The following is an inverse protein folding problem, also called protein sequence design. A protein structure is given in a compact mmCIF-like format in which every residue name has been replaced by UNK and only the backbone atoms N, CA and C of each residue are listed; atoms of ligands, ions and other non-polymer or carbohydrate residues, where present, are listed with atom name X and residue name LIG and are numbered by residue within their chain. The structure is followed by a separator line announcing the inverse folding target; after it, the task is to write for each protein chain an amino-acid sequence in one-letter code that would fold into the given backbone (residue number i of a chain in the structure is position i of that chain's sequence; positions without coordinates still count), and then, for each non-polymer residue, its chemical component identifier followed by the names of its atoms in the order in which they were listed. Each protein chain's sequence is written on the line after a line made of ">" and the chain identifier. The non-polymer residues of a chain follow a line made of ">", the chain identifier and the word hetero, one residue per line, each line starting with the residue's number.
data_IF_260976626128
#
_entry.id   IF_260976626128
#
_cell.length_a   1.000
_cell.length_b   1.000
_cell.length_c   1.000
_cell.angle_alpha   90.00
_cell.angle_beta   90.00
_cell.angle_gamma   90.00
#
_symmetry.space_group_name_H-M   'P 1'
#
loop_
_entity.id
_entity.type
_entity.pdbx_description
1 polymer ?
#
# COMPACT_ATOMS: atom_id res chain seq x y z
N UNK A 1 -20.20 5.03 -3.44
CA UNK A 1 -18.96 4.58 -2.42
C UNK A 1 -19.20 3.71 -1.07
N UNK A 2 -19.79 2.82 -1.81
CA UNK A 2 -20.57 2.03 -0.41
C UNK A 2 -20.63 0.88 -0.24
N UNK A 3 -20.30 -0.05 -1.19
CA UNK A 3 -20.19 -1.59 -1.86
C UNK A 3 -18.97 -2.09 -1.33
N UNK A 4 -17.99 -1.63 -0.88
CA UNK A 4 -16.28 -2.08 -1.12
C UNK A 4 -16.18 -2.42 1.10
N UNK A 5 -17.06 -1.65 1.45
CA UNK A 5 -16.67 -1.66 3.11
C UNK A 5 -17.34 -2.99 3.87
N UNK A 6 -17.95 -4.02 2.82
CA UNK A 6 -18.66 -5.38 3.14
C UNK A 6 -17.59 -6.42 3.55
N UNK A 7 -16.54 -6.84 3.20
CA UNK A 7 -16.06 -7.93 2.60
C UNK A 7 -14.61 -7.99 3.83
N UNK A 8 -14.59 -7.78 5.27
CA UNK A 8 -13.56 -8.26 6.07
C UNK A 8 -14.23 -8.47 7.60
N UNK A 9 -15.00 -9.39 7.54
CA UNK A 9 -15.52 -9.63 9.25
C UNK A 9 -14.54 -10.97 9.24
N UNK A 10 -13.96 -10.75 10.80
CA UNK A 10 -12.85 -12.09 11.23
C UNK A 10 -13.55 -12.18 12.42
N UNK A 11 -13.77 -13.66 12.67
CA UNK A 11 -14.24 -14.19 13.63
C UNK A 11 -13.26 -14.70 14.16
N UNK A 12 -13.20 -14.71 15.96
CA UNK A 12 -12.29 -15.06 16.99
C UNK A 12 -12.87 -15.89 17.62
N UNK A 13 -12.31 -17.07 17.88
CA UNK A 13 -13.34 -18.41 18.56
C UNK A 13 -12.53 -18.45 19.82
N UNK A 14 -12.89 -18.64 21.05
CA UNK A 14 -12.18 -19.52 21.75
C UNK A 14 -13.42 -20.40 22.97
N UNK A 15 -13.16 -21.73 22.60
CA UNK A 15 -14.36 -22.55 23.09
C UNK A 15 -13.46 -23.24 24.30
N UNK A 16 -14.08 -23.02 25.32
CA UNK A 16 -14.68 -23.96 26.99
C UNK A 16 -15.02 -24.17 27.80
N UNK A 17 -15.75 -22.38 28.07
CA UNK A 17 -16.41 -21.84 28.95
C UNK A 17 -17.37 -20.97 28.28
N UNK A 18 -17.70 -20.58 27.24
CA UNK A 18 -18.91 -19.88 26.81
C UNK A 18 -18.83 -18.58 26.75
N UNK A 19 -18.07 -17.72 26.03
CA UNK A 19 -17.83 -16.60 25.12
C UNK A 19 -17.12 -16.19 23.57
N UNK A 20 -18.65 -15.62 23.31
CA UNK A 20 -18.01 -15.47 21.79
C UNK A 20 -18.50 -14.04 21.82
N UNK A 21 -17.26 -13.33 21.44
CA UNK A 21 -16.72 -11.95 20.73
C UNK A 21 -17.01 -12.21 19.45
N UNK A 22 -18.01 -11.29 18.88
CA UNK A 22 -17.74 -10.54 17.98
C UNK A 22 -16.97 -8.78 17.49
N UNK A 23 -15.81 -9.34 16.90
CA UNK A 23 -15.36 -8.35 16.44
C UNK A 23 -15.59 -8.26 14.98
N UNK A 24 -15.63 -6.53 14.57
CA UNK A 24 -15.61 -5.74 13.53
C UNK A 24 -14.30 -5.26 12.93
N UNK A 25 -14.12 -6.10 12.25
CA UNK A 25 -12.43 -5.74 11.50
C UNK A 25 -12.90 -4.23 10.52
N UNK A 26 -12.76 -3.73 10.41
CA UNK A 26 -12.78 -2.41 9.45
C UNK A 26 -11.77 -2.24 9.25
N UNK A 27 -10.90 -2.64 7.88
CA UNK A 27 -9.60 -2.26 7.19
C UNK A 27 -10.08 -1.44 6.43
N UNK A 28 -9.86 -0.02 6.57
CA UNK A 28 -10.22 0.93 6.16
C UNK A 28 -9.50 1.18 4.84
N UNK A 29 -10.40 1.34 3.63
CA UNK A 29 -9.41 1.45 2.22
C UNK A 29 -8.90 2.56 1.81
N UNK A 30 -9.04 3.34 2.84
CA UNK A 30 -8.73 5.13 2.72
C UNK A 30 -7.28 5.20 2.51
N UNK A 31 -6.66 4.19 3.03
CA UNK A 31 -5.12 4.55 2.84
C UNK A 31 -5.07 4.80 1.30
N UNK A 32 -4.97 5.91 0.59
CA UNK A 32 -4.84 6.41 -0.70
C UNK A 32 -3.35 5.80 -0.76
N UNK A 33 -3.36 4.66 -2.19
CA UNK A 33 -2.27 4.65 -2.82
C UNK A 33 -1.95 5.62 -2.91
N UNK A 34 -0.17 5.99 -2.49
CA UNK A 34 -0.03 7.73 -2.61
C UNK A 34 1.16 7.15 -4.03
N UNK A 35 0.96 7.56 -5.29
CA UNK A 35 2.03 6.60 -5.87
C UNK A 35 3.17 8.49 -6.44
N UNK A 36 2.90 9.23 -5.95
CA UNK A 36 3.50 10.36 -6.33
C UNK A 36 5.18 10.58 -6.50
N UNK A 37 5.57 9.81 -5.78
CA UNK A 37 7.52 9.16 -5.30
C UNK A 37 7.61 8.00 -5.90
N UNK A 38 6.27 6.95 -6.69
CA UNK A 38 6.83 5.70 -7.36
C UNK A 38 8.48 5.69 -7.69
N UNK A 39 9.23 4.66 -7.52
CA UNK A 39 9.52 3.95 -6.75
C UNK A 39 9.55 4.13 -5.72
N UNK A 40 10.30 4.89 -5.07
CA UNK A 40 10.44 5.17 -3.91
C UNK A 40 9.60 5.77 -2.71
N UNK A 41 8.47 5.10 -2.49
CA UNK A 41 6.87 5.80 -2.05
C UNK A 41 7.03 4.51 -0.54
N UNK A 42 6.34 5.69 0.07
CA UNK A 42 6.00 4.75 1.54
C UNK A 42 4.61 4.93 1.65
N UNK A 43 3.87 4.03 1.64
CA UNK A 43 2.78 3.72 2.00
C UNK A 43 1.91 4.11 3.83
N UNK A 44 1.00 4.38 3.98
CA UNK A 44 0.18 4.10 5.19
C UNK A 44 -1.00 3.82 5.63
N UNK A 45 -1.07 2.56 6.06
CA UNK A 45 -2.39 1.66 5.91
C UNK A 45 -3.10 1.38 7.56
N UNK A 46 -4.41 2.16 7.44
CA UNK A 46 -4.68 2.21 8.33
C UNK A 46 -5.98 0.84 8.90
N UNK A 47 -5.81 0.43 9.36
CA UNK A 47 -6.53 -0.84 10.06
C UNK A 47 -7.31 -0.41 11.24
N UNK A 48 -8.70 -0.88 11.54
CA UNK A 48 -9.71 -0.36 12.48
C UNK A 48 -10.04 -1.51 13.15
N UNK A 49 -10.00 -2.03 14.62
CA UNK A 49 -10.79 -2.62 15.15
C UNK A 49 -11.68 -2.71 16.12
N UNK A 50 -12.87 -2.91 16.00
CA UNK A 50 -13.88 -2.43 16.88
C UNK A 50 -15.06 -3.59 16.80
N UNK A 51 -16.06 -3.62 17.90
CA UNK A 51 -16.95 -4.21 18.34
C UNK A 51 -18.02 -4.03 17.10
N UNK A 52 -18.98 -4.67 16.74
CA UNK A 52 -20.03 -4.44 16.13
C UNK A 52 -21.63 -4.04 17.04
N UNK A 53 -21.58 -4.78 18.66
CA UNK A 53 -22.43 -4.61 18.65
C UNK A 53 -22.32 -4.01 20.41
N UNK A 54 -21.59 -4.04 20.93
CA UNK A 54 -20.93 -3.66 21.79
C UNK A 54 -20.72 -2.43 22.23
N UNK A 55 -21.30 -1.76 23.18
CA UNK A 55 -20.24 -0.09 23.59
C UNK A 55 -19.42 -0.09 24.23
N UNK A 56 -19.17 0.77 24.46
CA UNK A 56 -17.63 1.17 25.36
C UNK A 56 -17.99 0.84 26.74
N UNK A 57 -19.10 1.16 27.25
CA UNK A 57 -19.56 0.69 28.81
C UNK A 57 -20.09 -1.00 29.09
N UNK A 58 -20.02 -1.50 27.56
CA UNK A 58 -20.42 -2.98 27.91
C UNK A 58 -18.91 -3.85 27.47
N UNK A 59 -17.94 -3.34 26.51
CA UNK A 59 -16.89 -3.76 25.95
C UNK A 59 -15.85 -3.00 25.99
N UNK A 60 -14.94 -3.15 26.87
CA UNK A 60 -13.24 -2.65 26.93
C UNK A 60 -12.30 -3.14 25.97
N UNK A 61 -12.19 -2.72 25.00
CA UNK A 61 -11.02 -2.81 24.13
C UNK A 61 -9.83 -2.19 24.81
N UNK A 62 -8.60 -3.05 24.52
CA UNK A 62 -7.12 -2.60 24.72
C UNK A 62 -6.31 -3.12 24.30
N UNK A 63 -5.39 -2.31 23.92
CA UNK A 63 -3.69 -2.87 23.20
C UNK A 63 -3.34 -2.90 24.23
N UNK A 64 -2.54 -4.65 24.13
CA UNK A 64 -1.88 -4.97 24.65
C UNK A 64 -0.20 -4.49 24.87
N UNK A 65 -0.08 -3.50 23.95
CA UNK A 65 1.50 -2.61 23.43
C UNK A 65 1.02 -1.81 22.53
N UNK A 66 1.81 -0.41 22.54
CA UNK A 66 1.33 0.42 21.77
C UNK A 66 2.67 0.72 20.46
N UNK A 67 3.31 -0.35 20.67
CA UNK A 67 4.45 -0.41 19.53
C UNK A 67 4.64 -1.85 19.13
N UNK A 68 4.31 -2.19 18.17
CA UNK A 68 5.25 -3.74 17.76
C UNK A 68 6.91 -3.42 17.51
N UNK A 69 7.82 -4.36 17.96
CA UNK A 69 9.34 -4.37 17.61
C UNK A 69 9.27 -5.53 17.10
N UNK A 70 9.25 -4.60 15.60
CA UNK A 70 9.89 -5.73 14.10
C UNK A 70 11.07 -6.40 14.41
N UNK A 71 11.95 -6.22 15.52
CA UNK A 71 13.20 -6.87 15.40
C UNK A 71 13.22 -8.22 16.10
N UNK A 72 12.22 -8.60 16.28
CA UNK A 72 12.00 -9.71 16.95
C UNK A 72 11.56 -11.15 15.98
N UNK A 73 11.76 -11.08 15.14
CA UNK A 73 11.51 -11.72 13.60
C UNK A 73 10.10 -12.76 13.64
N UNK A 74 8.88 -12.19 14.40
CA UNK A 74 7.86 -12.34 14.27
C UNK A 74 6.97 -12.11 12.74
N UNK A 75 7.77 -11.42 12.24
CA UNK A 75 7.12 -10.36 11.23
C UNK A 75 8.06 -10.80 9.67
N UNK A 76 7.48 -11.64 8.83
CA UNK A 76 8.05 -12.06 7.35
C UNK A 76 7.71 -11.16 6.14
N UNK A 77 8.34 -9.88 6.14
CA UNK A 77 7.85 -8.85 5.38
C UNK A 77 7.76 -9.71 3.73
N UNK A 78 6.96 -9.06 2.96
CA UNK A 78 7.19 -9.67 1.72
C UNK A 78 8.02 -8.73 0.57
N UNK A 79 8.39 -9.56 -0.60
CA UNK A 79 9.75 -9.31 -1.04
C UNK A 79 9.50 -8.23 -1.99
N UNK A 80 7.93 -7.49 -1.83
CA UNK A 80 8.04 -6.09 -2.50
C UNK A 80 7.85 -5.44 -1.49
N UNK A 81 7.68 -5.27 -0.05
CA UNK A 81 6.96 -4.45 1.23
C UNK A 81 7.88 -4.11 2.31
N UNK A 82 8.56 -3.34 2.87
CA UNK A 82 9.48 -3.60 4.23
C UNK A 82 8.00 -3.10 5.16
N UNK A 83 8.11 -3.34 6.33
CA UNK A 83 7.24 -3.12 7.12
C UNK A 83 8.12 -1.93 8.44
N UNK A 84 7.87 -0.75 8.32
CA UNK A 84 8.41 0.48 8.91
C UNK A 84 8.48 0.48 10.13
N UNK A 85 7.46 0.03 10.54
CA UNK A 85 6.79 0.44 11.62
C UNK A 85 5.01 0.27 12.37
N UNK A 86 4.56 -0.13 12.98
CA UNK A 86 3.45 -0.55 13.37
C UNK A 86 3.18 0.09 14.56
N UNK A 87 2.17 1.49 14.79
CA UNK A 87 1.50 1.85 16.31
C UNK A 87 -0.14 1.90 16.48
N UNK A 88 -0.22 1.51 17.28
CA UNK A 88 -1.72 1.62 18.42
C UNK A 88 -2.20 2.62 18.77
N UNK A 89 -3.28 3.20 18.66
CA UNK A 89 -4.28 4.19 19.22
C UNK A 89 -5.50 3.49 19.38
N UNK A 90 -5.99 3.41 20.91
CA UNK A 90 -7.07 3.34 21.37
C UNK A 90 -8.03 4.65 21.45
N UNK A 91 -9.16 4.23 20.43
CA UNK A 91 -9.87 5.52 20.44
C UNK A 91 -11.53 5.84 20.65
N UNK A 92 -11.49 6.33 21.00
CA UNK A 92 -13.34 6.50 21.22
C UNK A 92 -14.05 6.83 19.93
N UNK A 93 -15.22 6.22 19.27
CA UNK A 93 -15.80 7.38 17.81
C UNK A 93 -17.27 6.71 18.18
N UNK A 94 -17.59 7.96 17.59
CA UNK A 94 -19.49 7.73 18.13
C UNK A 94 -19.93 7.51 16.88
N UNK A 95 -20.93 6.98 16.96
CA UNK A 95 -21.74 6.17 15.80
C UNK A 95 -23.01 7.25 15.82
N UNK A 96 -23.36 7.22 14.44
CA UNK A 96 -24.71 8.01 14.11
C UNK A 96 -25.77 7.99 14.93
N UNK A 97 -26.20 6.68 15.79
CA UNK A 97 -27.36 6.74 16.86
C UNK A 97 -26.82 7.62 18.03
N UNK A 98 -25.58 8.09 18.57
CA UNK A 98 -25.15 8.80 19.55
C UNK A 98 -24.31 7.80 20.65
N UNK A 99 -24.25 6.44 20.05
CA UNK A 99 -23.45 5.54 20.71
C UNK A 99 -22.08 5.80 20.47
N UNK A 100 -20.91 5.59 21.71
CA UNK A 100 -19.59 5.67 21.96
C UNK A 100 -19.36 3.93 21.89
N UNK A 101 -18.60 3.90 21.02
CA UNK A 101 -17.84 2.42 20.45
C UNK A 101 -16.48 2.64 20.95
N UNK A 102 -15.79 2.16 21.57
CA UNK A 102 -13.77 1.97 21.69
C UNK A 102 -13.28 1.40 20.55
N UNK A 103 -12.75 1.80 19.50
CA UNK A 103 -11.93 1.26 18.71
C UNK A 103 -10.57 1.36 18.55
N UNK A 104 -9.92 0.13 18.37
CA UNK A 104 -8.34 0.30 18.23
C UNK A 104 -7.75 0.74 16.65
N UNK A 105 -6.80 1.51 16.71
CA UNK A 105 -6.60 2.03 15.24
C UNK A 105 -4.88 1.80 14.89
N UNK A 106 -4.98 0.68 14.30
CA UNK A 106 -3.52 0.52 14.02
C UNK A 106 -2.90 1.22 12.66
N UNK A 107 -1.58 2.01 12.86
CA UNK A 107 -1.02 2.26 11.53
C UNK A 107 0.24 1.62 11.31
N UNK A 108 -0.15 0.77 9.78
CA UNK A 108 0.98 0.08 9.65
C UNK A 108 1.80 1.14 8.29
N UNK A 109 3.06 1.51 8.79
CA UNK A 109 4.22 1.89 7.74
C UNK A 109 4.72 1.24 6.73
N UNK A 110 4.66 1.29 5.69
CA UNK A 110 5.10 0.09 4.62
C UNK A 110 6.22 0.97 3.76
N UNK A 111 7.34 0.30 3.45
CA UNK A 111 8.18 0.67 2.33
C UNK A 111 8.21 -0.01 1.09
N UNK A 112 8.25 0.54 -0.36
CA UNK A 112 8.57 -0.33 -1.03
C UNK A 112 10.02 -0.46 -1.69
N UNK A 113 10.51 -2.06 -1.52
CA UNK A 113 11.66 -1.86 -2.30
C UNK A 113 11.75 -1.56 -3.72
N UNK A 114 12.51 -0.56 -3.77
CA UNK A 114 12.74 -0.41 -5.33
C UNK A 114 13.39 -0.26 -6.63
N UNK A 115 14.23 -0.74 -5.92
CA UNK A 115 15.44 -1.43 -6.63
C UNK A 115 15.09 -1.80 -7.66
N UNK A 116 14.59 -3.31 -7.78
CA UNK A 116 13.78 -4.36 -8.99
C UNK A 116 12.91 -2.92 -9.78
N UNK A 117 11.99 -2.35 -9.68
CA UNK A 117 11.99 -1.17 -10.36
C UNK A 117 12.55 -0.14 -10.96
N UNK A 118 13.74 0.40 -10.44
CA UNK A 118 14.49 1.44 -10.95
C UNK A 118 15.12 0.24 -12.43
N UNK A 119 15.82 -1.15 -11.92
CA UNK A 119 16.26 -1.52 -13.07
C UNK A 119 15.50 -2.26 -14.00
N UNK A 120 14.29 -2.47 -13.93
CA UNK A 120 13.08 -3.20 -15.17
C UNK A 120 12.76 -2.00 -15.78
N UNK A 121 11.83 -1.31 -15.13
CA UNK A 121 11.41 0.21 -15.81
C UNK A 121 12.23 1.27 -16.03
N UNK A 122 12.92 2.35 -15.25
CA UNK A 122 13.71 3.46 -15.36
C UNK A 122 15.28 2.93 -15.72
N UNK A 123 15.65 1.98 -16.42
CA UNK A 123 16.78 1.61 -16.32
C UNK A 123 16.81 1.92 -18.17
N UNK A 124 15.99 0.40 -18.73
CA UNK A 124 15.53 0.41 -20.31
C UNK A 124 14.60 1.67 -21.06
N UNK A 125 14.18 2.18 -19.67
CA UNK A 125 13.16 3.56 -20.49
C UNK A 125 14.65 4.62 -20.67
N UNK A 126 15.33 4.92 -19.89
CA UNK A 126 16.58 5.53 -19.77
C UNK A 126 17.77 5.15 -20.98
N UNK A 127 18.20 4.35 -21.41
CA UNK A 127 18.87 3.40 -22.61
C UNK A 127 17.87 3.93 -23.88
N UNK A 128 17.05 3.64 -23.56
CA UNK A 128 16.04 3.66 -25.17
C UNK A 128 15.95 5.40 -25.18
N UNK A 129 15.64 6.47 -24.23
CA UNK A 129 15.57 7.78 -24.87
C UNK A 129 17.00 7.91 -25.04
N UNK A 130 18.02 7.90 -24.82
CA UNK A 130 19.45 8.76 -24.44
C UNK A 130 19.77 7.56 -26.36
N UNK A 131 19.40 6.28 -26.49
CA UNK A 131 19.87 5.63 -27.93
C UNK A 131 18.68 6.98 -29.09
N UNK A 132 17.48 7.12 -28.84
CA UNK A 132 16.99 8.28 -29.79
C UNK A 132 17.37 9.61 -29.82
N UNK A 133 18.25 9.77 -28.85
CA UNK A 133 18.70 11.28 -28.68
C UNK A 133 19.94 11.10 -29.25
N UNK A 134 20.40 10.36 -29.34
CA UNK A 134 22.51 9.99 -30.04
C UNK A 134 21.64 9.39 -31.40
N UNK A 135 20.86 9.11 -32.10
CA UNK A 135 20.60 8.71 -33.46
C UNK A 135 20.00 10.15 -34.27
N UNK A 136 19.39 11.11 -33.08
CA UNK A 136 19.14 11.96 -33.78
C UNK A 136 20.02 13.43 -34.12
N UNK A 137 21.06 12.91 -33.39
CA UNK A 137 22.03 13.92 -33.18
C UNK A 137 23.53 13.45 -34.09
N UNK A 138 23.26 12.28 -34.20
CA UNK A 138 24.58 11.94 -34.72
C UNK A 138 24.17 12.13 -36.61
N UNK A 139 25.78 12.99 -36.85
CA UNK A 139 25.70 13.49 -38.46
C UNK A 139 26.08 12.66 -39.47
N UNK A 140 25.71 11.65 -39.93
CA UNK A 140 25.51 10.74 -41.02
C UNK A 140 25.62 11.34 -42.23
N UNK A 141 26.63 10.66 -42.81
CA UNK A 141 26.59 11.29 -44.57
C UNK A 141 25.70 10.92 -45.32
N UNK A 142 25.29 12.25 -46.21
CA UNK A 142 24.50 12.41 -47.18
C UNK A 142 23.99 11.10 -48.27
N UNK A 143 23.79 9.93 -47.73
CA UNK A 143 22.78 9.13 -48.35
C UNK A 143 21.89 8.29 -48.13
N UNK A 144 20.59 8.52 -48.12
CA UNK A 144 20.03 7.22 -47.58
C UNK A 144 18.53 7.40 -46.46
N UNK A 145 17.57 7.26 -46.65
CA UNK A 145 16.24 7.67 -45.99
C UNK A 145 15.84 8.34 -44.49
N UNK A 146 15.78 9.31 -44.23
CA UNK A 146 15.88 10.15 -43.01
C UNK A 146 14.23 9.60 -42.08
N UNK A 147 13.41 8.98 -43.00
CA UNK A 147 11.94 8.00 -42.48
C UNK A 147 11.91 7.53 -41.33
N UNK A 148 12.88 6.27 -41.86
CA UNK A 148 12.77 4.98 -41.18
C UNK A 148 13.30 5.11 -39.69
N UNK A 149 14.76 5.62 -39.49
CA UNK A 149 14.92 5.91 -38.35
C UNK A 149 13.88 6.82 -37.40
N UNK A 150 13.55 7.71 -37.53
CA UNK A 150 12.34 8.68 -37.01
C UNK A 150 10.88 7.72 -36.51
N UNK A 151 10.89 7.06 -37.47
CA UNK A 151 9.72 5.44 -37.01
C UNK A 151 10.28 4.63 -36.22
N UNK A 152 11.31 4.09 -36.35
CA UNK A 152 12.18 3.12 -35.37
C UNK A 152 12.10 3.84 -33.83
N UNK A 153 12.30 5.31 -33.87
CA UNK A 153 12.20 5.75 -32.39
C UNK A 153 11.59 6.15 -32.21
N UNK A 154 10.31 6.44 -33.08
CA UNK A 154 8.96 6.48 -32.42
C UNK A 154 8.10 5.49 -32.15
N UNK A 155 8.10 4.56 -32.64
CA UNK A 155 7.31 3.21 -32.77
C UNK A 155 7.91 2.75 -31.07
N UNK A 156 9.40 2.49 -31.20
CA UNK A 156 9.74 2.15 -29.68
C UNK A 156 9.05 3.12 -28.34
N UNK A 157 9.31 3.93 -28.66
CA UNK A 157 9.08 5.28 -27.81
C UNK A 157 7.24 4.84 -27.87
N UNK A 158 6.39 4.18 -28.55
CA UNK A 158 4.77 3.90 -28.39
C UNK A 158 4.48 2.39 -27.98
N UNK A 159 5.74 1.72 -28.27
CA UNK A 159 5.79 0.20 -27.87
C UNK A 159 5.29 0.50 -26.31
N UNK A 160 6.55 1.27 -25.43
CA UNK A 160 6.90 1.36 -24.08
C UNK A 160 5.55 2.23 -23.26
N UNK A 161 4.77 3.29 -24.15
CA UNK A 161 3.79 3.74 -23.29
C UNK A 161 2.98 3.06 -23.52
#
# INVERSE_FOLDING_TARGET
>A
MTELSRKFQVFLYRLRKGLKWFLRIFIAPSSIIRISKFPFDHQHCKVKFSSWVYTEDELTIKALTDTFDLSSGMYQGNSEWEVTSITVEAVTTTDQDNKNFRELHYSIELKRHSAYYVYVLFLPTFITAALCLIGLFTPFNNAGDRCERTTLGLTTLLSLA
#
